data_IF_055454529035
#
_entry.id   IF_055454529035
#
_cell.length_a   1.000
_cell.length_b   1.000
_cell.length_c   1.000
_cell.angle_alpha   90.00
_cell.angle_beta   90.00
_cell.angle_gamma   90.00
#
_symmetry.space_group_name_H-M   'P 1'
#
loop_
_entity.id
_entity.type
_entity.pdbx_description
1 polymer ?
#
# COMPACT_ATOMS: atom_id res chain seq x y z
N UNK A 1 23.96 16.86 -5.81
CA UNK A 1 23.83 15.79 -6.82
C UNK A 1 23.58 14.59 -6.28
N UNK A 2 22.23 13.73 -6.17
CA UNK A 2 21.65 13.24 -5.29
C UNK A 2 22.69 11.94 -5.79
N UNK A 3 22.70 10.83 -4.54
CA UNK A 3 24.24 10.09 -4.79
C UNK A 3 23.11 8.60 -4.73
N UNK A 4 23.47 7.48 -5.43
CA UNK A 4 22.39 6.45 -5.81
C UNK A 4 21.88 5.82 -4.13
N UNK A 5 22.94 5.70 -3.33
CA UNK A 5 22.80 5.74 -1.81
C UNK A 5 21.43 6.29 -1.43
N UNK A 6 21.49 7.54 -1.49
CA UNK A 6 20.47 8.59 -1.22
C UNK A 6 18.81 8.08 -1.75
N UNK A 7 19.31 7.82 -3.09
CA UNK A 7 18.34 7.36 -3.81
C UNK A 7 17.47 6.18 -3.08
N UNK A 8 18.59 5.11 -3.13
CA UNK A 8 18.01 3.84 -2.12
C UNK A 8 17.38 4.22 -1.12
N UNK A 9 17.95 4.66 -0.26
CA UNK A 9 17.14 5.11 0.85
C UNK A 9 16.24 5.55 1.11
N UNK A 10 15.93 6.46 -0.06
CA UNK A 10 14.67 7.00 -0.27
C UNK A 10 13.37 6.01 -0.47
N UNK A 11 13.49 5.30 -1.55
CA UNK A 11 12.79 4.20 -2.13
C UNK A 11 12.48 3.20 -0.35
N UNK A 12 13.39 2.86 0.01
CA UNK A 12 13.23 2.02 1.36
C UNK A 12 12.37 2.91 2.14
N UNK A 13 12.42 3.89 2.45
CA UNK A 13 11.69 4.86 3.09
C UNK A 13 10.19 4.76 2.77
N UNK A 14 10.11 5.03 1.79
CA UNK A 14 8.85 5.39 1.11
C UNK A 14 7.97 3.95 0.89
N UNK A 15 8.70 2.90 0.67
CA UNK A 15 8.18 1.81 0.74
C UNK A 15 7.47 1.31 1.87
N UNK A 16 7.91 1.53 3.29
CA UNK A 16 7.74 1.40 4.29
C UNK A 16 6.71 1.89 4.93
N UNK A 17 6.59 3.43 4.36
CA UNK A 17 5.49 4.57 4.79
C UNK A 17 4.36 4.12 4.03
N UNK A 18 3.99 3.44 2.70
CA UNK A 18 3.22 2.83 2.00
C UNK A 18 2.78 1.27 2.55
N UNK A 19 3.44 0.41 3.18
CA UNK A 19 3.17 -0.35 4.11
C UNK A 19 2.05 -0.28 4.89
N UNK A 20 2.73 0.83 5.74
CA UNK A 20 2.47 1.47 7.15
C UNK A 20 0.98 1.54 7.03
N UNK A 21 0.53 2.77 6.01
CA UNK A 21 -0.53 2.97 5.71
C UNK A 21 -1.42 1.96 5.52
N UNK A 22 -1.17 0.96 4.58
CA UNK A 22 -2.14 -0.45 3.75
C UNK A 22 -2.18 -1.20 5.31
N UNK A 23 -1.42 -1.13 6.18
CA UNK A 23 -1.50 -1.67 7.46
C UNK A 23 -2.42 -1.06 8.34
N UNK A 24 -2.19 0.30 8.74
CA UNK A 24 -3.16 1.09 9.28
C UNK A 24 -4.83 0.56 8.88
N UNK A 25 -4.85 0.94 7.34
CA UNK A 25 -5.98 0.79 7.03
C UNK A 25 -6.71 -0.34 7.33
N UNK A 26 -5.80 -1.65 7.07
CA UNK A 26 -6.25 -2.38 7.69
C UNK A 26 -7.17 -2.73 9.18
N UNK A 27 -6.31 -1.82 10.19
CA UNK A 27 -6.40 -1.90 11.43
C UNK A 27 -8.20 -1.29 11.69
N UNK A 28 -8.33 -0.03 10.38
CA UNK A 28 -9.35 0.56 10.35
C UNK A 28 -10.66 -0.16 9.78
N UNK A 29 -10.25 -1.18 9.42
CA UNK A 29 -11.47 -2.14 9.00
C UNK A 29 -11.68 -3.22 10.50
N UNK A 30 -10.89 -2.88 11.38
CA UNK A 30 -11.17 -3.94 12.57
C UNK A 30 -12.16 -2.88 13.70
N UNK A 31 -11.49 -2.15 14.11
CA UNK A 31 -11.59 -0.75 15.00
C UNK A 31 -13.29 0.04 14.24
N UNK A 32 -12.95 0.31 13.32
CA UNK A 32 -14.17 1.74 12.61
C UNK A 32 -14.20 2.60 13.03
N UNK A 33 -12.68 3.10 12.95
CA UNK A 33 -12.60 4.79 13.63
C UNK A 33 -13.99 5.63 12.49
N UNK A 34 -14.07 6.78 12.95
CA UNK A 34 -15.04 7.63 12.62
C UNK A 34 -14.68 7.57 11.26
N UNK A 35 -15.28 8.15 10.00
CA UNK A 35 -14.90 8.63 8.86
C UNK A 35 -14.80 9.91 8.39
N UNK A 36 -15.25 10.42 9.46
CA UNK A 36 -14.95 12.18 9.21
C UNK A 36 -13.59 12.73 9.49
N UNK A 37 -13.03 11.56 10.33
CA UNK A 37 -11.63 12.16 10.59
C UNK A 37 -10.78 12.41 9.49
N UNK A 38 -9.65 13.36 9.48
CA UNK A 38 -8.84 14.10 8.32
C UNK A 38 -8.08 12.86 8.60
N UNK A 39 -7.63 12.53 9.85
CA UNK A 39 -6.74 10.85 9.94
C UNK A 39 -7.15 9.81 8.80
N UNK A 40 -8.50 9.30 9.19
CA UNK A 40 -9.09 8.38 8.25
C UNK A 40 -9.22 8.54 6.99
N UNK A 41 -9.40 9.65 6.66
CA UNK A 41 -9.77 10.10 5.25
C UNK A 41 -7.92 10.35 4.36
N UNK A 42 -7.97 10.70 4.85
CA UNK A 42 -6.02 10.85 4.52
C UNK A 42 -5.68 9.33 4.22
N UNK A 43 -5.25 8.83 5.30
CA UNK A 43 -5.12 7.16 5.04
C UNK A 43 -5.71 6.88 3.88
N UNK A 44 -7.26 6.95 3.56
CA UNK A 44 -8.47 5.83 2.26
C UNK A 44 -7.57 6.84 1.46
N UNK A 45 -7.19 7.91 1.33
CA UNK A 45 -7.14 8.84 0.11
C UNK A 45 -5.71 8.03 -0.56
N UNK A 46 -4.53 7.96 0.34
CA UNK A 46 -3.21 7.57 0.30
C UNK A 46 -3.18 6.17 -0.03
N UNK A 47 -4.21 5.03 0.08
CA UNK A 47 -3.82 3.69 0.02
C UNK A 47 -5.23 3.47 -1.15
N UNK A 48 -5.92 4.61 -1.17
CA UNK A 48 -7.52 4.04 -2.45
C UNK A 48 -6.23 3.92 -3.77
N UNK A 49 -5.58 4.54 -4.89
CA UNK A 49 -4.74 4.60 -5.90
C UNK A 49 -4.44 3.34 -5.80
N UNK A 50 -4.02 2.24 -4.54
CA UNK A 50 -3.12 1.06 -4.90
C UNK A 50 -3.82 -0.27 -4.71
N UNK A 51 -4.60 0.18 -3.60
CA UNK A 51 -6.06 -0.94 -3.27
C UNK A 51 -6.79 -0.92 -3.93
N UNK A 52 -7.42 -0.24 -5.06
CA UNK A 52 -8.82 -0.42 -5.82
C UNK A 52 -8.05 -0.92 -6.82
N UNK A 53 -7.30 -0.65 -7.74
CA UNK A 53 -7.34 -1.58 -8.92
C UNK A 53 -6.77 -2.92 -8.84
N UNK A 54 -5.79 -3.70 -7.70
CA UNK A 54 -5.62 -4.63 -6.93
C UNK A 54 -7.19 -5.19 -7.09
N UNK A 55 -7.96 -4.67 -6.18
CA UNK A 55 -9.51 -4.98 -5.72
C UNK A 55 -10.29 -5.53 -6.73
N UNK A 56 -10.39 -4.29 -7.67
CA UNK A 56 -11.30 -4.52 -9.32
C UNK A 56 -10.60 -5.97 -9.95
N UNK A 57 -9.56 -6.18 -10.05
CA UNK A 57 -8.34 -7.05 -10.50
C UNK A 57 -8.96 -8.73 -9.96
N UNK A 58 -9.00 -8.65 -8.25
CA UNK A 58 -10.07 -9.52 -7.47
C UNK A 58 -11.22 -10.04 -7.77
N UNK A 59 -12.08 -9.08 -7.64
CA UNK A 59 -13.43 -8.73 -7.78
C UNK A 59 -13.81 -9.24 -9.87
N UNK A 60 -12.76 -8.99 -10.51
CA UNK A 60 -12.93 -9.60 -11.84
C UNK A 60 -12.75 -10.60 -12.23
N UNK A 61 -11.39 -12.04 -10.76
CA UNK A 61 -11.02 -12.95 -11.06
C UNK A 61 -12.51 -13.74 -10.37
N UNK A 62 -13.32 -13.26 -10.34
CA UNK A 62 -14.34 -13.52 -9.61
C UNK A 62 -14.63 -14.48 -7.98
N UNK A 63 -13.61 -13.82 -7.39
CA UNK A 63 -13.45 -13.81 -6.25
C UNK A 63 -14.40 -12.38 -5.39
N UNK A 64 -15.60 -12.99 -5.09
CA UNK A 64 -16.79 -12.14 -4.34
C UNK A 64 -16.81 -12.38 -2.72
N UNK A 65 -15.47 -12.34 -2.10
CA UNK A 65 -15.61 -13.11 -0.69
C UNK A 65 -15.85 -11.60 0.34
N UNK A 66 -16.43 -11.85 1.45
CA UNK A 66 -16.77 -10.71 2.20
C UNK A 66 -15.57 -9.78 2.54
N UNK A 67 -14.22 -10.89 2.84
CA UNK A 67 -13.23 -10.07 3.13
C UNK A 67 -12.06 -9.02 1.88
N UNK A 68 -11.33 -8.48 1.90
CA UNK A 68 -10.95 -7.56 1.25
C UNK A 68 -9.51 -8.23 1.29
N UNK A 69 -8.68 -8.85 0.49
CA UNK A 69 -7.12 -9.54 0.33
C UNK A 69 -6.57 -8.46 -0.53
N UNK A 70 -7.18 -7.22 -0.67
CA UNK A 70 -6.14 -5.92 -1.43
C UNK A 70 -5.63 -5.94 -0.53
N UNK A 71 -5.20 -5.28 0.62
CA UNK A 71 -4.15 -5.57 1.07
C UNK A 71 -2.92 -5.99 1.62
N UNK A 72 -3.18 -7.45 1.29
CA UNK A 72 -1.95 -8.47 1.12
C UNK A 72 -1.47 -8.35 -0.26
N UNK A 73 -2.14 -8.66 -1.21
CA UNK A 73 -1.40 -8.58 -2.16
C UNK A 73 -0.77 -6.99 -2.39
N UNK A 74 -1.32 -5.94 -1.98
CA UNK A 74 -0.66 -4.76 -2.43
C UNK A 74 0.58 -4.72 -1.65
N UNK A 75 0.76 -5.47 -0.13
CA UNK A 75 1.82 -5.67 0.33
C UNK A 75 2.92 -6.12 -0.22
N UNK A 76 2.48 -7.09 -0.85
CA UNK A 76 3.68 -7.83 -1.76
C UNK A 76 4.05 -7.10 -3.45
N UNK A 77 3.37 -6.68 -3.93
CA UNK A 77 3.97 -5.91 -5.10
C UNK A 77 4.15 -4.63 -4.67
N UNK A 78 4.10 -3.66 -3.50
CA UNK A 78 4.88 -2.73 -3.10
C UNK A 78 6.00 -3.23 -2.81
N UNK A 79 6.45 -4.27 -2.21
CA UNK A 79 7.60 -4.66 -2.20
C UNK A 79 8.72 -5.38 -3.28
N UNK A 80 7.68 -6.17 -3.97
CA UNK A 80 8.06 -6.51 -5.12
C UNK A 80 8.72 -5.47 -6.05
N UNK A 81 8.02 -4.62 -6.41
CA UNK A 81 8.12 -3.53 -7.57
C UNK A 81 9.88 -2.68 -6.73
N UNK A 82 9.57 -2.14 -5.18
CA UNK A 82 10.61 -1.48 -4.40
C UNK A 82 12.20 -2.05 -4.68
N UNK A 83 11.87 -3.82 -4.15
CA UNK A 83 12.92 -4.28 -3.94
C UNK A 83 13.66 -4.37 -5.83
N UNK A 84 13.06 -4.64 -6.73
CA UNK A 84 13.24 -4.43 -8.13
C UNK A 84 14.08 -3.44 -8.23
N UNK A 85 13.18 -2.14 -8.03
CA UNK A 85 14.23 -0.70 -8.27
C UNK A 85 15.30 -0.75 -7.67
N UNK A 86 15.47 -1.25 -6.04
CA UNK A 86 16.30 -1.18 -5.40
C UNK A 86 17.80 -1.72 -6.24
N UNK A 87 17.28 -3.11 -6.95
CA UNK A 87 18.34 -4.16 -7.52
C UNK A 87 18.86 -3.61 -8.68
N UNK A 88 17.82 -2.60 -9.16
CA UNK A 88 18.53 -1.85 -10.69
C UNK A 88 19.47 -0.82 -10.24
N UNK A 89 19.38 0.01 -9.21
CA UNK A 89 20.51 0.97 -8.64
C UNK A 89 21.26 0.67 -8.14
N UNK A 90 22.02 -0.58 -7.92
CA UNK A 90 23.13 -1.24 -7.47
C UNK A 90 24.21 -1.44 -7.67
#
# INVERSE_FOLDING_TARGET
MFNSSTVIQALIHLSRIIEFLVLIRVLFSWIRPNPRSAIVQFVYNMTEPILEPIRRLIYGLGYNGMIDFSPIIAMFLVRFIFNRLIFLLR
#
